data_IF_464991995359
#
_entry.id   IF_464991995359
#
_cell.length_a   1.000
_cell.length_b   1.000
_cell.length_c   1.000
_cell.angle_alpha   90.00
_cell.angle_beta   90.00
_cell.angle_gamma   90.00
#
_symmetry.space_group_name_H-M   'P 1'
#
loop_
_entity.id
_entity.type
_entity.pdbx_description
1 polymer ?
#
# COMPACT_ATOMS: atom_id res chain seq x y z
N UNK A 1 14.77 11.19 -5.73
CA UNK A 1 14.52 9.98 -6.59
C UNK A 1 14.20 8.68 -5.94
N UNK A 2 12.73 7.97 -6.49
CA UNK A 2 12.93 6.74 -5.52
C UNK A 2 13.36 5.77 -5.88
N UNK A 3 14.07 5.28 -5.59
CA UNK A 3 15.17 4.29 -6.58
C UNK A 3 14.32 3.02 -6.81
N UNK A 4 14.59 2.61 -8.09
CA UNK A 4 14.51 1.65 -9.02
C UNK A 4 13.49 0.61 -8.20
N UNK A 5 14.10 0.15 -7.49
CA UNK A 5 13.74 -1.23 -6.57
C UNK A 5 12.21 -0.76 -5.57
N UNK A 6 12.48 0.47 -5.14
CA UNK A 6 10.95 0.89 -4.36
C UNK A 6 9.79 1.06 -5.47
N UNK A 7 10.35 1.40 -6.75
CA UNK A 7 9.42 1.82 -7.87
C UNK A 7 9.17 0.44 -8.02
N UNK A 8 9.41 -0.50 -8.01
CA UNK A 8 8.77 -2.14 -8.27
C UNK A 8 8.02 -2.80 -7.03
N UNK A 9 8.69 -2.16 -5.67
CA UNK A 9 7.72 -2.74 -4.92
C UNK A 9 6.55 -1.99 -4.90
N UNK A 10 6.12 -0.39 -5.01
CA UNK A 10 5.02 0.00 -5.88
C UNK A 10 4.38 -0.60 -6.36
N UNK A 11 4.87 -1.29 -7.98
CA UNK A 11 3.55 -1.02 -9.09
C UNK A 11 3.29 -2.75 -8.70
N UNK A 12 4.31 -3.48 -8.35
CA UNK A 12 3.71 -4.84 -7.77
C UNK A 12 2.71 -4.68 -6.51
N UNK A 13 2.96 -3.84 -5.52
CA UNK A 13 1.40 -3.75 -4.49
C UNK A 13 0.67 -3.16 -5.09
N UNK A 14 0.72 -2.39 -6.51
CA UNK A 14 -0.63 -1.72 -7.02
C UNK A 14 -1.09 -3.07 -7.86
N UNK A 15 -0.25 -3.64 -8.40
CA UNK A 15 -0.74 -4.82 -9.51
C UNK A 15 -1.93 -5.77 -8.32
N UNK A 16 -1.44 -6.02 -7.26
CA UNK A 16 -2.29 -6.72 -6.51
C UNK A 16 -3.23 -6.55 -5.86
N UNK A 17 -3.59 -5.14 -5.72
CA UNK A 17 -4.49 -4.35 -4.91
C UNK A 17 -5.57 -4.59 -5.94
N UNK A 18 -5.11 -3.81 -7.65
CA UNK A 18 -6.06 -4.06 -8.92
C UNK A 18 -6.48 -5.59 -9.10
N UNK A 19 -5.77 -6.06 -9.34
CA UNK A 19 -5.82 -7.86 -9.93
C UNK A 19 -6.92 -8.56 -8.60
N UNK A 20 -6.32 -8.38 -7.47
CA UNK A 20 -6.78 -9.14 -6.29
C UNK A 20 -7.70 -8.80 -5.11
N UNK A 21 -7.60 -7.42 -4.49
CA UNK A 21 -8.48 -7.30 -3.54
C UNK A 21 -9.12 -5.68 -3.90
N UNK A 22 -8.95 -5.45 -4.97
CA UNK A 22 -9.90 -4.11 -5.09
C UNK A 22 -11.57 -4.20 -5.00
N UNK A 23 -12.17 -5.49 -5.65
CA UNK A 23 -13.43 -5.35 -5.38
C UNK A 23 -13.76 -5.99 -4.26
N UNK A 24 -13.54 -6.95 -3.50
CA UNK A 24 -14.28 -7.17 -1.94
C UNK A 24 -13.48 -6.07 -0.90
N UNK A 25 -12.01 -5.51 -1.03
CA UNK A 25 -11.79 -4.31 -0.22
C UNK A 25 -12.63 -2.94 -0.20
N UNK A 26 -12.83 -2.90 -1.42
CA UNK A 26 -14.24 -1.58 -1.97
C UNK A 26 -14.78 -2.05 -1.38
N UNK A 27 -15.54 -3.15 -1.34
CA UNK A 27 -16.97 -3.38 -1.23
C UNK A 27 -16.89 -3.52 0.12
N UNK A 28 -16.43 -3.55 1.26
CA UNK A 28 -16.42 -4.15 3.00
C UNK A 28 -15.52 -3.07 3.68
N UNK A 29 -14.62 -2.19 2.97
CA UNK A 29 -13.70 -1.62 3.99
C UNK A 29 -13.21 -0.01 2.96
N UNK A 30 -14.27 0.87 2.25
CA UNK A 30 -14.49 1.61 2.14
C UNK A 30 -13.71 2.81 3.22
N UNK A 31 -12.89 4.00 2.85
CA UNK A 31 -12.22 4.86 3.42
C UNK A 31 -11.35 4.75 4.30
N UNK A 32 -10.65 2.93 4.73
CA UNK A 32 -9.63 2.34 5.43
C UNK A 32 -8.46 2.62 4.83
N UNK A 33 -7.18 2.57 5.16
CA UNK A 33 -6.24 1.94 4.82
C UNK A 33 -6.14 0.73 4.24
N UNK A 34 -5.27 0.08 3.31
CA UNK A 34 -4.54 -1.09 3.52
C UNK A 34 -3.05 -1.14 2.78
N UNK A 35 -2.18 -1.78 3.56
CA UNK A 35 -1.02 -1.57 3.30
C UNK A 35 -0.83 -2.81 2.64
N UNK A 36 0.09 -3.45 1.55
CA UNK A 36 0.42 -4.31 0.72
C UNK A 36 1.70 -4.84 0.86
N UNK A 37 2.30 -6.33 1.54
CA UNK A 37 3.96 -6.59 1.23
C UNK A 37 3.73 -7.44 -0.45
N UNK A 38 4.44 -6.63 -1.02
CA UNK A 38 4.06 -7.51 -2.34
C UNK A 38 5.36 -8.38 -2.65
N UNK A 39 6.02 -9.05 -1.90
CA UNK A 39 7.10 -10.08 -1.89
C UNK A 39 5.67 -11.82 -1.51
N UNK A 40 5.01 -11.77 -0.21
CA UNK A 40 4.29 -12.71 0.32
C UNK A 40 2.78 -12.26 -0.73
N UNK A 41 2.54 -11.15 -1.05
CA UNK A 41 1.05 -10.77 -1.11
C UNK A 41 0.14 -10.57 -0.18
N UNK A 42 0.73 -10.45 1.14
CA UNK A 42 -0.57 -10.17 2.00
C UNK A 42 -0.52 -8.67 2.33
N UNK A 43 -1.92 -8.70 2.67
CA UNK A 43 -2.35 -7.20 3.21
C UNK A 43 -2.73 -7.08 4.79
N UNK A 44 -2.61 -5.83 4.78
CA UNK A 44 -3.47 -5.07 6.57
C UNK A 44 -3.89 -4.09 5.81
N UNK A 45 -4.77 -4.11 6.77
CA UNK A 45 -5.75 -3.32 6.89
C UNK A 45 -5.77 -2.05 8.34
N UNK A 46 -5.89 -0.90 8.17
CA UNK A 46 -6.02 0.00 9.18
C UNK A 46 -6.74 1.17 9.47
N UNK A 47 -7.52 1.78 10.35
CA UNK A 47 -8.30 3.13 10.44
C UNK A 47 -7.34 3.95 9.86
N UNK A 48 -6.63 4.01 10.42
CA UNK A 48 -5.41 4.93 9.72
C UNK A 48 -4.42 4.44 8.98
N UNK A 49 -3.77 5.10 8.13
CA UNK A 49 -2.51 4.88 7.26
C UNK A 49 -1.26 4.43 8.04
N UNK A 50 -0.94 4.70 9.74
CA UNK A 50 0.12 4.23 10.16
C UNK A 50 -0.16 2.71 10.96
N UNK A 51 -1.67 2.69 10.80
CA UNK A 51 -1.93 1.69 11.77
C UNK A 51 -1.70 0.33 10.91
N UNK A 52 -2.26 1.01 9.43
CA UNK A 52 -1.73 -0.48 8.66
C UNK A 52 -0.37 -0.42 8.23
N UNK A 53 0.48 0.62 8.17
CA UNK A 53 2.03 0.29 7.82
C UNK A 53 2.54 -0.15 9.02
N UNK A 54 1.91 -0.26 10.34
CA UNK A 54 2.87 -0.78 11.52
C UNK A 54 2.54 -2.26 11.29
N UNK A 55 0.99 -2.42 10.92
CA UNK A 55 0.74 -3.89 11.01
C UNK A 55 1.61 -4.71 10.01
N UNK A 56 2.06 -4.16 9.24
CA UNK A 56 2.68 -4.63 8.24
C UNK A 56 4.52 -5.11 8.25
N UNK A 57 4.75 -3.83 8.86
CA UNK A 57 6.18 -4.03 9.70
C UNK A 57 6.17 -5.14 10.91
N UNK A 58 5.27 -5.24 11.16
CA UNK A 58 5.32 -6.02 12.91
C UNK A 58 5.29 -7.26 12.37
N UNK A 59 4.70 -7.67 11.01
CA UNK A 59 4.79 -8.83 10.62
C UNK A 59 6.06 -9.18 9.78
N UNK A 60 6.43 -8.13 9.03
CA UNK A 60 7.35 -8.35 8.51
C UNK A 60 8.94 -7.13 8.51
N UNK A 61 9.62 -7.08 9.33
CA UNK A 61 10.71 -6.06 9.94
C UNK A 61 11.07 -5.53 9.07
N UNK A 62 11.75 -6.51 7.68
CA UNK A 62 12.72 -6.06 7.03
C UNK A 62 12.02 -6.06 5.94
N UNK A 63 10.60 -6.11 5.45
CA UNK A 63 10.44 -5.93 3.98
C UNK A 63 9.74 -4.45 3.85
N UNK A 64 9.96 -4.14 2.49
CA UNK A 64 8.95 -3.11 2.54
C UNK A 64 7.16 -3.32 1.90
N UNK A 65 6.58 -2.61 2.52
CA UNK A 65 5.01 -2.53 1.82
C UNK A 65 4.80 -1.11 1.24
N UNK A 66 3.32 -1.14 0.68
CA UNK A 66 2.72 0.04 -0.37
C UNK A 66 1.37 0.02 0.44
N UNK A 67 1.13 1.47 1.10
CA UNK A 67 0.09 1.51 1.17
C UNK A 67 -0.90 2.50 0.60
N UNK A 68 -2.34 2.03 0.40
CA UNK A 68 -3.11 2.32 -0.35
C UNK A 68 -4.46 3.04 0.65
N UNK A 69 -5.07 3.95 -0.08
CA UNK A 69 -6.49 4.20 0.82
C UNK A 69 -7.85 3.43 -0.17
N UNK A 70 -8.40 2.65 0.53
CA UNK A 70 -9.24 1.61 -0.15
C UNK A 70 -10.78 2.91 -1.08
N UNK A 71 -10.53 2.33 -2.08
CA UNK A 71 -11.58 3.00 -2.38
C UNK A 71 -11.21 4.81 -3.73
N UNK A 72 -10.42 5.09 -3.18
CA UNK A 72 -9.71 6.46 -3.41
C UNK A 72 -8.60 6.04 -4.74
N UNK A 73 -8.57 6.58 -5.98
CA UNK A 73 -7.74 6.91 -6.74
C UNK A 73 -6.47 7.91 -6.10
N UNK A 74 -5.31 7.30 -6.14
CA UNK A 74 -4.32 7.58 -5.70
C UNK A 74 -3.65 8.21 -6.48
N UNK A 75 -4.12 10.08 -6.41
CA UNK A 75 -3.09 11.33 -6.87
C UNK A 75 -2.49 11.86 -5.86
N UNK A 76 -1.72 11.15 -5.57
CA UNK A 76 -0.32 11.58 -4.72
C UNK A 76 0.33 11.31 -6.08
N UNK A 77 1.07 12.45 -6.74
CA UNK A 77 2.03 13.27 -7.20
C UNK A 77 3.15 14.05 -5.74
N UNK A 78 3.65 13.30 -4.56
CA UNK A 78 4.17 14.13 -3.96
C UNK A 78 6.10 14.54 -4.54
N UNK A 79 5.17 15.91 -5.60
CA UNK A 79 5.99 16.16 -5.90
C UNK A 79 7.25 16.91 -4.57
N UNK A 80 8.69 16.14 -4.36
CA UNK A 80 9.49 16.46 -3.68
C UNK A 80 10.02 18.11 -3.68
N UNK A 81 9.73 18.54 -2.40
CA UNK A 81 9.97 20.40 -2.69
C UNK A 81 12.07 19.56 -2.54
N UNK A 82 12.15 20.35 -3.57
CA UNK A 82 13.73 20.34 -3.43
C UNK A 82 13.60 21.73 -3.16
N UNK A 83 14.57 22.17 -2.13
CA UNK A 83 15.47 23.55 -1.72
C UNK A 83 16.47 23.33 -1.24
#
# INVERSE_FOLDING_TARGET
MVSPETKSIIDRAKQIYANRLQADLESRYMDRFVAIEPESGEYFLGDTFDEAVKSARTKYPSRLSHTLWIGHRAAFHMGGVQR
#
